data_IF_556618292786
#
_entry.id   IF_556618292786
#
_cell.length_a   1.000
_cell.length_b   1.000
_cell.length_c   1.000
_cell.angle_alpha   90.00
_cell.angle_beta   90.00
_cell.angle_gamma   90.00
#
_symmetry.space_group_name_H-M   'P 1'
#
loop_
_entity.id
_entity.type
_entity.pdbx_description
1 polymer ?
#
# COMPACT_ATOMS: atom_id res chain seq x y z
N UNK A 1 19.02 10.92 -20.86
CA UNK A 1 17.43 10.50 -19.92
C UNK A 1 16.39 11.73 -19.84
N UNK A 2 15.21 11.85 -20.91
CA UNK A 2 14.89 12.68 -20.54
C UNK A 2 14.23 13.10 -19.08
N UNK A 3 13.98 14.32 -19.22
CA UNK A 3 13.16 14.66 -17.80
C UNK A 3 11.77 14.34 -17.50
N UNK A 4 11.07 13.68 -16.90
CA UNK A 4 10.02 13.32 -16.18
C UNK A 4 8.73 14.52 -16.90
N UNK A 5 9.39 16.03 -16.88
CA UNK A 5 8.83 17.46 -17.20
C UNK A 5 8.69 17.05 -18.84
N UNK A 6 9.64 16.84 -19.20
CA UNK A 6 9.76 16.81 -20.70
C UNK A 6 9.09 16.02 -21.12
N UNK A 7 8.95 14.37 -20.73
CA UNK A 7 7.81 13.09 -21.08
C UNK A 7 5.96 14.34 -21.49
N UNK A 8 6.20 14.57 -20.09
CA UNK A 8 4.81 14.91 -19.84
C UNK A 8 4.21 15.93 -20.38
N UNK A 9 5.17 16.94 -21.14
CA UNK A 9 5.14 18.17 -21.63
C UNK A 9 4.69 17.63 -23.64
N UNK A 10 5.29 16.58 -23.40
CA UNK A 10 5.55 15.90 -24.95
C UNK A 10 4.18 14.89 -25.56
N UNK A 11 3.79 14.70 -24.03
CA UNK A 11 2.54 13.69 -24.20
C UNK A 11 1.45 13.70 -24.48
N UNK A 12 0.96 13.32 -26.12
CA UNK A 12 -0.32 14.04 -26.48
C UNK A 12 -1.58 12.84 -25.41
N UNK A 13 -2.68 13.98 -25.54
CA UNK A 13 -3.70 13.59 -24.96
C UNK A 13 -4.74 12.50 -25.35
N UNK A 14 -4.69 12.50 -26.44
CA UNK A 14 -5.15 11.39 -27.67
C UNK A 14 -4.86 10.16 -27.40
N UNK A 15 -3.76 9.47 -27.00
CA UNK A 15 -2.74 8.35 -26.18
C UNK A 15 -3.47 7.90 -24.95
N UNK A 16 -4.12 8.76 -24.43
CA UNK A 16 -4.81 8.20 -23.15
C UNK A 16 -5.73 7.33 -23.11
N UNK A 17 -5.47 6.19 -22.70
CA UNK A 17 -6.73 5.31 -22.59
C UNK A 17 -8.02 6.04 -22.28
N UNK A 18 -9.22 5.73 -23.06
CA UNK A 18 -9.96 6.53 -22.58
C UNK A 18 -10.57 5.71 -21.24
N UNK A 19 -10.74 6.60 -20.20
CA UNK A 19 -10.75 6.05 -18.92
C UNK A 19 -12.79 6.30 -18.88
N UNK A 20 -13.02 5.34 -18.32
CA UNK A 20 -14.89 5.11 -18.05
C UNK A 20 -15.01 4.59 -16.30
N UNK A 21 -15.23 5.67 -15.11
CA UNK A 21 -15.24 5.22 -14.10
C UNK A 21 -16.40 5.11 -13.46
N UNK A 22 -16.81 3.87 -13.01
CA UNK A 22 -18.47 3.64 -12.34
C UNK A 22 -18.39 4.06 -10.59
N UNK A 23 -18.90 4.70 -10.33
CA UNK A 23 -19.01 5.34 -9.04
C UNK A 23 -20.23 4.80 -8.43
N UNK A 24 -19.91 4.04 -7.47
CA UNK A 24 -21.12 3.82 -6.72
C UNK A 24 -21.48 4.18 -5.10
N UNK A 25 -22.53 5.41 -5.12
CA UNK A 25 -22.59 5.90 -4.26
C UNK A 25 -22.82 5.49 -2.90
N UNK A 26 -22.45 6.45 -1.58
CA UNK A 26 -23.07 6.13 -0.17
C UNK A 26 -24.83 5.47 -0.23
N UNK A 27 -25.66 6.08 -1.20
CA UNK A 27 -26.65 6.00 -1.58
C UNK A 27 -27.03 3.96 -2.06
N UNK A 28 -26.21 3.98 -2.79
CA UNK A 28 -25.92 2.52 -3.68
C UNK A 28 -26.80 2.86 -5.25
N UNK A 29 -26.45 4.43 -5.57
CA UNK A 29 -26.74 4.83 -7.20
C UNK A 29 -25.50 4.50 -7.50
N UNK A 30 -25.49 4.04 -8.79
CA UNK A 30 -24.64 3.99 -9.84
C UNK A 30 -24.43 4.82 -10.79
N UNK A 31 -23.82 5.49 -10.95
CA UNK A 31 -23.12 6.42 -12.06
C UNK A 31 -22.00 6.11 -12.97
N UNK A 32 -22.02 6.31 -14.47
CA UNK A 32 -20.29 6.27 -14.99
C UNK A 32 -20.20 7.63 -15.11
N UNK A 33 -18.89 7.80 -15.00
CA UNK A 33 -18.34 8.91 -15.20
C UNK A 33 -17.35 9.01 -16.03
N UNK A 34 -17.75 9.51 -17.55
CA UNK A 34 -16.90 9.36 -18.81
C UNK A 34 -16.26 10.90 -18.93
N UNK A 35 -14.71 10.87 -19.37
CA UNK A 35 -14.36 12.09 -19.54
C UNK A 35 -14.27 12.28 -21.27
N UNK A 36 -15.13 13.21 -21.70
CA UNK A 36 -15.03 13.41 -22.87
C UNK A 36 -15.05 14.97 -23.00
N UNK A 37 -14.07 15.69 -23.83
CA UNK A 37 -13.50 16.90 -24.30
C UNK A 37 -13.15 17.93 -23.31
N UNK A 38 -12.56 17.39 -22.41
CA UNK A 38 -12.29 18.29 -20.95
C UNK A 38 -13.81 18.33 -20.35
N UNK A 39 -14.89 17.53 -20.51
CA UNK A 39 -16.24 17.68 -19.90
C UNK A 39 -16.16 16.24 -18.88
N UNK A 40 -17.05 16.43 -17.69
CA UNK A 40 -17.21 14.69 -17.22
C UNK A 40 -18.72 14.80 -17.78
N UNK A 41 -19.13 13.44 -18.12
CA UNK A 41 -20.03 13.46 -18.96
C UNK A 41 -20.63 12.19 -17.36
N UNK A 42 -21.55 12.31 -16.81
CA UNK A 42 -21.98 11.53 -15.85
C UNK A 42 -23.44 10.92 -16.05
N UNK A 43 -23.65 9.69 -16.43
CA UNK A 43 -24.79 8.86 -16.73
C UNK A 43 -25.36 7.68 -15.64
N UNK A 44 -26.45 7.91 -15.01
CA UNK A 44 -26.83 6.94 -13.71
C UNK A 44 -27.20 5.60 -14.51
N UNK A 45 -26.35 4.91 -14.56
CA UNK A 45 -27.16 3.15 -14.85
C UNK A 45 -28.38 2.98 -13.92
N UNK A 46 -29.73 2.73 -14.64
CA UNK A 46 -30.83 2.75 -14.18
C UNK A 46 -30.64 0.71 -13.90
N UNK A 47 -30.98 0.76 -12.58
CA UNK A 47 -30.73 -0.60 -11.80
C UNK A 47 -32.27 -1.08 -11.63
N UNK A 48 -32.65 -2.20 -12.08
CA UNK A 48 -34.13 -2.85 -11.52
C UNK A 48 -33.74 -2.60 -9.64
N UNK A 49 -34.78 -2.12 -9.34
CA UNK A 49 -35.24 -1.80 -8.03
C UNK A 49 -34.95 -3.39 -7.29
N UNK A 50 -34.10 -3.41 -6.56
CA UNK A 50 -33.21 -4.11 -5.54
C UNK A 50 -31.99 -3.68 -4.78
N UNK A 51 -33.08 -3.59 -3.37
CA UNK A 51 -32.67 -3.54 -1.80
C UNK A 51 -30.87 -2.81 -2.28
N UNK A 52 -30.80 -1.90 -1.80
CA UNK A 52 -30.27 -1.10 -0.31
C UNK A 52 -28.71 -1.11 -0.33
N UNK A 53 -27.73 -2.24 -1.08
CA UNK A 53 -26.24 -2.10 -1.17
C UNK A 53 -25.23 -1.25 -1.52
N UNK A 54 -24.66 -1.13 -0.53
CA UNK A 54 -23.61 0.33 -0.42
C UNK A 54 -22.67 -0.68 -1.47
N UNK A 55 -22.08 0.15 -2.62
CA UNK A 55 -21.18 -0.09 -3.31
C UNK A 55 -19.40 -0.81 -2.60
N UNK A 56 -19.47 -0.33 -1.56
CA UNK A 56 -18.61 -0.57 -0.88
C UNK A 56 -18.67 -1.19 -0.11
N UNK A 57 -18.00 -3.03 0.45
CA UNK A 57 -18.27 -3.52 1.48
C UNK A 57 -17.88 -2.94 3.00
N UNK A 58 -18.35 -2.64 3.77
CA UNK A 58 -17.82 -2.05 5.10
C UNK A 58 -17.11 -3.05 5.75
N UNK A 59 -16.21 -3.17 5.91
CA UNK A 59 -15.22 -4.51 6.85
C UNK A 59 -15.47 -3.28 8.00
N UNK A 60 -15.75 -4.47 9.09
CA UNK A 60 -16.55 -4.16 10.61
C UNK A 60 -15.11 -5.58 11.22
N UNK A 61 -14.35 -5.96 10.34
CA UNK A 61 -13.46 -6.91 11.25
C UNK A 61 -12.12 -6.33 11.68
N UNK A 62 -12.27 -5.75 12.75
CA UNK A 62 -10.93 -5.01 13.46
C UNK A 62 -9.86 -5.98 13.59
N UNK A 63 -8.69 -5.79 12.89
CA UNK A 63 -7.75 -6.18 12.64
C UNK A 63 -6.30 -6.15 13.65
N UNK A 64 -6.67 -6.42 15.17
CA UNK A 64 -5.95 -6.27 16.54
C UNK A 64 -4.31 -6.92 16.11
N UNK A 65 -4.01 -7.43 15.20
CA UNK A 65 -2.62 -8.89 15.24
C UNK A 65 -1.65 -7.59 14.74
N UNK A 66 -0.38 -7.97 16.15
CA UNK A 66 0.78 -6.74 15.95
C UNK A 66 1.75 -8.30 15.37
N UNK A 67 2.22 -8.18 14.39
CA UNK A 67 3.53 -8.72 13.88
C UNK A 67 4.33 -8.49 15.02
N UNK A 68 5.46 -9.65 15.77
CA UNK A 68 6.49 -8.72 16.73
C UNK A 68 7.72 -9.09 15.60
N UNK A 69 8.27 -8.41 15.09
CA UNK A 69 9.37 -8.78 14.22
C UNK A 69 11.02 -8.64 15.24
N UNK A 70 11.14 -7.43 16.15
CA UNK A 70 11.82 -7.67 16.45
C UNK A 70 11.27 -6.93 18.49
N UNK A 71 12.09 -7.56 19.50
CA UNK A 71 11.49 -6.72 21.03
C UNK A 71 11.18 -5.63 21.16
N UNK A 72 11.60 -4.78 20.26
CA UNK A 72 11.62 -3.21 19.82
C UNK A 72 10.96 -2.94 18.72
N UNK A 73 10.92 -3.86 17.59
CA UNK A 73 10.33 -3.47 16.07
C UNK A 73 9.25 -4.38 15.82
N UNK A 74 7.68 -4.04 15.71
CA UNK A 74 6.22 -3.98 15.49
C UNK A 74 5.80 -3.74 14.61
N UNK A 75 4.97 -4.51 13.89
CA UNK A 75 4.01 -4.15 12.29
C UNK A 75 2.68 -4.87 12.70
N UNK A 76 1.60 -3.49 12.24
CA UNK A 76 0.33 -3.61 12.99
C UNK A 76 -0.44 -3.38 11.34
N UNK A 77 -1.83 -3.11 11.68
CA UNK A 77 -3.12 -2.55 10.91
C UNK A 77 -3.45 -0.94 11.87
N UNK A 78 -3.79 -0.22 11.65
CA UNK A 78 -4.59 1.03 11.69
C UNK A 78 -4.96 0.04 13.39
N UNK A 79 -5.83 -0.61 13.33
CA UNK A 79 -6.83 -0.62 14.39
C UNK A 79 -6.32 -0.99 15.72
N UNK A 80 -5.00 -2.02 14.97
CA UNK A 80 -4.08 -2.31 16.31
C UNK A 80 -3.45 -0.78 17.06
N UNK A 81 -2.95 -0.45 15.89
CA UNK A 81 -2.46 1.08 16.51
C UNK A 81 -3.59 2.17 17.49
N UNK A 82 -4.90 2.15 16.97
CA UNK A 82 -5.94 2.98 17.65
C UNK A 82 -6.65 2.06 18.94
N UNK A 83 -6.40 0.75 18.64
CA UNK A 83 -6.51 0.11 20.15
C UNK A 83 -5.25 0.04 21.45
N UNK A 84 -5.78 0.85 22.57
CA UNK A 84 -4.70 1.52 23.35
C UNK A 84 -4.68 -0.10 24.12
N UNK A 85 -5.05 -0.87 24.42
CA UNK A 85 -5.47 -2.26 24.96
C UNK A 85 -4.48 -3.19 24.32
N UNK A 86 -4.38 -3.33 23.18
CA UNK A 86 -3.68 -4.09 22.41
C UNK A 86 -2.49 -3.58 22.27
N UNK A 87 -1.72 -2.08 22.71
CA UNK A 87 -0.16 -1.49 22.72
C UNK A 87 0.05 -1.50 24.27
N UNK A 88 -0.94 -1.60 25.05
CA UNK A 88 0.02 -1.59 26.45
C UNK A 88 0.15 -2.96 26.73
N UNK A 89 -0.19 -4.45 25.96
CA UNK A 89 0.81 -5.24 26.08
C UNK A 89 2.37 -5.40 26.04
N UNK A 90 2.79 -4.16 25.27
CA UNK A 90 4.02 -4.49 24.38
C UNK A 90 4.70 -3.52 25.81
N UNK A 91 6.41 -4.07 26.02
CA UNK A 91 7.03 -2.52 26.66
C UNK A 91 6.99 -1.43 26.45
N UNK A 92 7.86 -0.19 27.25
CA UNK A 92 8.31 0.90 26.66
C UNK A 92 9.23 0.78 25.65
N UNK A 93 9.39 1.50 24.80
CA UNK A 93 10.03 1.73 24.04
C UNK A 93 10.73 0.72 22.49
N UNK A 94 9.08 0.75 22.40
CA UNK A 94 9.06 -0.04 20.99
C UNK A 94 8.48 0.99 20.06
N UNK A 95 8.75 0.65 19.07
CA UNK A 95 8.29 1.27 17.57
C UNK A 95 6.87 0.50 16.96
N UNK A 96 5.95 0.78 16.80
CA UNK A 96 4.91 0.33 16.24
C UNK A 96 4.81 1.10 14.70
N UNK A 97 5.40 0.35 13.74
CA UNK A 97 5.09 0.66 12.36
C UNK A 97 3.30 0.14 11.34
N UNK A 98 2.66 0.96 11.42
CA UNK A 98 1.69 0.54 10.43
C UNK A 98 1.12 1.51 9.36
N UNK A 99 0.23 1.14 8.47
CA UNK A 99 -0.54 1.67 7.60
C UNK A 99 -2.01 1.60 7.77
N UNK A 100 -2.78 0.96 6.49
CA UNK A 100 -4.58 0.95 7.05
C UNK A 100 -4.59 -0.35 7.41
N UNK A 101 -4.25 -1.30 6.98
CA UNK A 101 -4.05 -2.74 7.00
C UNK A 101 -2.66 -3.05 7.30
N UNK A 102 -1.70 -2.72 7.54
CA UNK A 102 -0.26 -3.25 7.53
C UNK A 102 0.05 -4.29 6.77
N UNK A 103 -0.70 -4.34 5.82
CA UNK A 103 -0.10 -5.70 4.54
C UNK A 103 0.83 -4.87 3.34
N UNK A 104 0.92 -3.35 2.54
CA UNK A 104 1.52 -3.41 2.03
C UNK A 104 3.22 -2.10 2.28
N UNK A 105 2.09 -0.90 2.10
CA UNK A 105 3.35 0.13 3.02
C UNK A 105 3.80 0.17 3.75
N UNK A 106 3.35 -0.06 5.11
CA UNK A 106 4.07 -0.44 6.47
C UNK A 106 5.39 -1.62 6.22
N UNK A 107 4.78 -2.68 6.00
CA UNK A 107 5.24 -4.16 5.53
C UNK A 107 6.60 -3.34 4.51
N UNK A 108 6.72 -2.79 3.58
CA UNK A 108 7.62 -2.27 2.57
C UNK A 108 8.68 -1.44 3.51
N UNK A 109 8.28 -0.63 4.53
CA UNK A 109 9.33 0.52 5.18
C UNK A 109 10.32 -0.44 6.11
N UNK A 110 9.23 -1.91 7.03
CA UNK A 110 9.82 -2.06 7.57
C UNK A 110 11.08 -3.16 7.31
N UNK A 111 10.69 -4.12 5.77
CA UNK A 111 11.26 -4.96 5.06
C UNK A 111 12.66 -4.12 4.68
N UNK A 112 12.82 -2.68 4.42
CA UNK A 112 13.61 -1.78 3.25
C UNK A 112 14.58 -1.25 4.91
N UNK A 113 13.87 -0.79 5.84
CA UNK A 113 14.80 -1.11 6.78
C UNK A 113 14.93 -2.05 7.59
N UNK A 114 15.04 -2.69 8.01
CA UNK A 114 15.48 -4.34 8.02
C UNK A 114 17.19 -4.18 7.42
N UNK A 115 16.59 -4.44 5.66
CA UNK A 115 18.09 -4.36 5.21
C UNK A 115 19.09 -3.36 5.28
N UNK A 116 18.11 -2.20 5.53
CA UNK A 116 19.58 -1.18 5.28
C UNK A 116 19.98 -1.45 7.03
N UNK A 117 19.83 -1.37 8.33
CA UNK A 117 19.94 -1.75 9.36
C UNK A 117 20.76 -2.68 9.79
N UNK A 118 20.66 -3.67 9.42
CA UNK A 118 21.02 -5.37 9.45
C UNK A 118 21.78 -5.85 8.47
N UNK A 119 21.88 -5.47 7.61
CA UNK A 119 22.66 -5.46 6.25
C UNK A 119 22.14 -6.73 5.61
N UNK A 120 21.19 -7.31 6.07
CA UNK A 120 20.26 -8.46 4.95
C UNK A 120 20.00 -8.17 3.85
N UNK A 121 19.98 -9.61 3.63
CA UNK A 121 19.23 -9.44 2.04
C UNK A 121 17.40 -9.28 1.56
N UNK A 122 17.11 -8.94 0.94
CA UNK A 122 15.37 -8.31 0.47
C UNK A 122 14.87 -10.00 0.91
N UNK A 123 15.09 -11.13 0.46
CA UNK A 123 14.56 -12.56 0.64
C UNK A 123 14.51 -12.92 2.02
N UNK A 124 15.75 -12.50 3.21
CA UNK A 124 15.82 -12.54 4.51
C UNK A 124 15.24 -11.68 5.30
N UNK A 125 15.27 -10.40 5.04
CA UNK A 125 14.22 -9.23 5.45
C UNK A 125 13.05 -9.61 4.92
N UNK A 126 12.01 -9.78 3.85
CA UNK A 126 11.10 -9.80 4.06
C UNK A 126 9.97 -10.94 4.80
N UNK A 127 10.87 -12.54 4.45
CA UNK A 127 11.08 -13.72 5.21
C UNK A 127 10.39 -13.29 6.82
N UNK A 128 11.57 -12.51 7.35
CA UNK A 128 11.10 -12.09 8.81
C UNK A 128 10.26 -11.29 8.81
N UNK A 129 9.67 -10.44 8.23
CA UNK A 129 8.63 -9.87 8.20
C UNK A 129 7.14 -10.69 8.07
N UNK A 130 7.20 -11.33 7.21
CA UNK A 130 6.16 -12.52 6.86
C UNK A 130 6.26 -13.28 7.74
N UNK A 131 6.89 -13.94 8.61
CA UNK A 131 6.66 -14.70 9.52
C UNK A 131 6.30 -14.18 10.42
N UNK A 132 6.65 -12.73 11.01
CA UNK A 132 5.95 -11.95 12.27
C UNK A 132 4.59 -11.84 12.06
N UNK A 133 3.56 -11.27 10.48
CA UNK A 133 2.83 -11.29 10.13
C UNK A 133 2.30 -11.17 8.75
N UNK A 134 1.32 -12.75 8.92
CA UNK A 134 1.81 -13.55 7.79
C UNK A 134 0.14 -12.88 6.30
N UNK A 135 0.07 -11.24 7.22
CA UNK A 135 -1.19 -10.83 6.40
C UNK A 135 0.11 -10.35 5.42
N UNK A 136 1.27 -9.78 5.04
CA UNK A 136 1.64 -9.05 4.62
C UNK A 136 1.91 -9.03 3.00
N UNK A 137 1.69 -8.42 2.16
CA UNK A 137 1.70 -8.34 0.55
C UNK A 137 2.36 -6.80 0.31
N UNK A 138 3.39 -6.87 0.08
CA UNK A 138 4.09 -5.33 -0.63
C UNK A 138 3.13 -5.52 -1.90
N UNK A 139 2.58 -4.30 -2.46
CA UNK A 139 2.46 -4.47 -4.09
C UNK A 139 3.61 -4.30 -5.28
N UNK A 140 3.47 -4.93 -6.22
CA UNK A 140 4.63 -5.53 -6.99
C UNK A 140 5.54 -4.26 -6.93
N UNK A 141 5.25 -2.91 -6.90
CA UNK A 141 5.80 -1.38 -7.27
C UNK A 141 6.93 -1.80 -6.13
N UNK A 142 6.38 -1.53 -4.91
CA UNK A 142 7.57 -1.80 -3.87
C UNK A 142 8.45 -2.80 -3.90
N UNK A 143 7.51 -4.48 -4.40
CA UNK A 143 8.56 -5.16 -4.24
C UNK A 143 9.83 -5.17 -5.40
N UNK A 144 9.67 -4.75 -6.34
CA UNK A 144 10.33 -4.15 -7.13
C UNK A 144 11.81 -2.62 -6.62
N UNK A 145 11.07 -1.87 -6.18
CA UNK A 145 12.26 -1.19 -5.79
C UNK A 145 12.60 -1.32 -4.38
N UNK A 146 12.51 -2.46 -3.46
CA UNK A 146 13.18 -3.00 -2.79
C UNK A 146 14.57 -4.03 -3.22
N UNK A 147 14.11 -4.51 -4.61
CA UNK A 147 15.07 -5.45 -4.84
C UNK A 147 16.03 -4.49 -5.35
N UNK A 148 15.35 -3.68 -6.22
CA UNK A 148 16.39 -2.63 -6.84
C UNK A 148 17.56 -1.79 -5.77
N UNK A 149 16.95 -1.51 -4.79
CA UNK A 149 17.56 -1.02 -3.43
C UNK A 149 18.57 -1.98 -3.06
N UNK A 150 18.89 -2.96 -2.91
CA UNK A 150 19.54 -4.05 -2.45
C UNK A 150 20.69 -4.32 -3.69
N UNK A 151 20.72 -4.53 -4.87
CA UNK A 151 21.46 -3.76 -6.42
C UNK A 151 22.42 -2.85 -5.98
N UNK A 152 21.73 -1.40 -5.63
CA UNK A 152 22.27 -0.61 -5.30
C UNK A 152 23.37 -0.71 -4.33
N UNK A 153 22.68 -1.42 -3.32
CA UNK A 153 23.96 -1.53 -1.73
C UNK A 153 24.83 -2.14 -1.72
N UNK A 154 24.86 -3.76 -3.34
CA UNK A 154 25.68 -4.39 -3.79
C UNK A 154 26.86 -3.61 -4.19
N UNK A 155 26.27 -3.03 -5.46
CA UNK A 155 27.23 -2.00 -6.57
C UNK A 155 28.34 -1.03 -5.60
N UNK A 156 28.03 -0.21 -4.51
CA UNK A 156 28.48 0.76 -3.43
C UNK A 156 29.19 -0.35 -2.62
N UNK A 157 29.32 -1.44 -2.51
CA UNK A 157 30.40 -2.35 -1.58
C UNK A 157 31.46 -2.82 -2.50
N UNK A 158 31.73 -2.76 -3.72
CA UNK A 158 32.68 -2.81 -4.33
C UNK A 158 33.62 -1.85 -4.74
N UNK A 159 32.66 -0.64 -4.62
CA UNK A 159 33.16 0.85 -4.59
C UNK A 159 33.72 0.75 -3.26
N UNK A 160 34.25 0.42 -2.09
CA UNK A 160 34.94 0.65 -1.13
C UNK A 160 35.94 -0.54 -0.27
N UNK A 161 36.52 -1.20 -2.15
CA UNK A 161 37.70 -1.97 -1.18
C UNK A 161 38.66 -1.74 -2.32
#
# INVERSE_FOLDING_TARGET
MHSLNQEIKAFSRNNLRKQCTRVTTLTGKKIIETWKDARIHVVEEVEPSSGGSCGYVQDLSLDLHVGVIKPWLLLGSQDAAHDLDTLKKYKDGVVLVHCNAGVSRAAAVVVGFLMNSEEISFTSAFSLVKNARPSICPNAGFMEQLRTYQEGKESNKCDNI
#
